data_IF_624295483036
#
_entry.id   IF_624295483036
#
_cell.length_a   1.000
_cell.length_b   1.000
_cell.length_c   1.000
_cell.angle_alpha   90.00
_cell.angle_beta   90.00
_cell.angle_gamma   90.00
#
_symmetry.space_group_name_H-M   'P 1'
#
loop_
_entity.id
_entity.type
_entity.pdbx_description
1 polymer ?
#
# COMPACT_ATOMS: atom_id res chain seq x y z
N UNK A 1 44.52 4.83 0.81
CA UNK A 1 43.13 3.44 0.18
C UNK A 1 42.52 3.85 1.26
N UNK A 2 40.84 4.23 1.62
CA UNK A 2 39.76 4.26 2.35
C UNK A 2 39.40 2.87 2.28
N UNK A 3 39.30 1.99 2.99
CA UNK A 3 38.98 1.04 3.25
C UNK A 3 37.49 1.55 3.08
N UNK A 4 36.51 0.32 2.05
CA UNK A 4 35.40 0.77 1.64
C UNK A 4 34.32 0.25 2.97
N UNK A 5 33.61 1.27 3.21
CA UNK A 5 32.93 1.12 4.42
C UNK A 5 32.16 0.26 4.35
N UNK A 6 31.86 -1.16 4.95
CA UNK A 6 31.49 -2.66 4.87
C UNK A 6 29.40 -1.84 4.88
N UNK A 7 28.67 -1.91 3.82
CA UNK A 7 27.30 -1.68 3.42
C UNK A 7 26.00 -2.83 4.79
N UNK A 8 25.83 -2.42 5.66
CA UNK A 8 24.35 -2.66 6.42
C UNK A 8 23.66 -3.27 5.48
N UNK A 9 23.27 -4.59 5.05
CA UNK A 9 22.53 -5.02 3.68
C UNK A 9 21.31 -5.28 4.49
N UNK A 10 20.08 -4.63 4.16
CA UNK A 10 18.88 -5.32 4.56
C UNK A 10 17.74 -5.48 2.94
N UNK A 11 17.26 -6.74 3.11
CA UNK A 11 16.53 -7.02 2.13
C UNK A 11 14.72 -6.30 2.41
N UNK A 12 14.29 -5.79 1.81
CA UNK A 12 13.12 -5.38 1.07
C UNK A 12 11.83 -5.93 0.27
N UNK A 13 11.49 -6.78 1.12
CA UNK A 13 10.11 -7.47 0.17
C UNK A 13 9.05 -6.71 -0.37
N UNK A 14 8.63 -6.55 -1.39
CA UNK A 14 7.83 -5.94 -2.19
C UNK A 14 6.27 -6.13 -2.24
N UNK A 15 6.08 -6.61 -3.87
CA UNK A 15 5.31 -7.42 -4.31
C UNK A 15 5.19 -7.87 -5.49
N UNK A 16 4.26 -8.15 -6.69
CA UNK A 16 4.09 -8.74 -7.91
C UNK A 16 4.48 -7.87 -8.62
N UNK A 17 5.35 -8.06 -9.75
CA UNK A 17 5.30 -6.91 -10.79
C UNK A 17 4.17 -6.47 -11.71
N UNK A 18 4.51 -4.97 -11.40
CA UNK A 18 3.50 -3.95 -12.17
C UNK A 18 2.42 -3.54 -10.97
N UNK A 19 2.54 -3.82 -9.81
CA UNK A 19 2.00 -3.49 -8.83
C UNK A 19 2.57 -2.08 -8.02
N UNK A 20 2.00 -1.44 -7.48
CA UNK A 20 2.34 -0.10 -6.06
C UNK A 20 3.46 -0.54 -5.06
N UNK A 21 4.05 -1.45 -4.81
CA UNK A 21 5.00 -1.81 -4.24
C UNK A 21 5.95 -1.44 -4.41
N UNK A 22 6.64 -2.72 -5.50
CA UNK A 22 7.72 -2.46 -6.74
C UNK A 22 7.59 -1.20 -6.82
N UNK A 23 6.52 -0.02 -7.56
CA UNK A 23 6.76 0.73 -8.06
C UNK A 23 7.51 1.95 -6.53
N UNK A 24 6.82 1.42 -5.46
CA UNK A 24 7.02 2.77 -4.01
C UNK A 24 8.98 1.50 -3.95
N UNK A 25 8.96 0.77 -3.75
CA UNK A 25 10.02 -0.13 -2.98
C UNK A 25 11.17 0.61 -3.69
N UNK A 26 11.42 0.39 -5.25
CA UNK A 26 12.71 0.46 -5.51
C UNK A 26 13.37 1.83 -5.67
N UNK A 27 12.59 2.65 -5.55
CA UNK A 27 12.35 4.19 -5.50
C UNK A 27 13.22 4.51 -3.82
N UNK A 28 12.42 3.73 -3.16
CA UNK A 28 12.56 3.74 -1.56
C UNK A 28 13.99 3.31 -1.29
N UNK A 29 14.26 2.76 -1.67
CA UNK A 29 15.83 1.85 -1.67
C UNK A 29 16.83 2.90 -1.91
N UNK A 30 16.66 3.62 -3.39
CA UNK A 30 17.74 4.25 -4.19
C UNK A 30 17.71 5.59 -3.29
N UNK A 31 16.99 6.15 -2.96
CA UNK A 31 16.84 7.19 -1.96
C UNK A 31 17.54 6.78 -0.47
N UNK A 32 16.90 6.34 0.30
CA UNK A 32 17.48 6.05 1.23
C UNK A 32 18.94 5.28 1.37
N UNK A 33 19.96 4.64 0.58
CA UNK A 33 20.62 4.48 0.18
C UNK A 33 21.95 5.79 -0.49
N UNK A 34 21.30 6.65 -1.03
CA UNK A 34 21.70 7.92 -1.53
C UNK A 34 22.37 8.87 -0.24
N UNK A 35 20.93 8.39 0.62
CA UNK A 35 21.06 9.66 1.70
C UNK A 35 22.10 9.37 2.88
N UNK A 36 22.21 7.55 2.73
CA UNK A 36 23.09 6.98 3.44
C UNK A 36 23.80 5.82 2.97
N UNK A 37 25.30 6.07 2.73
CA UNK A 37 26.13 5.42 1.77
C UNK A 37 26.48 4.37 2.47
N UNK A 38 26.25 3.76 3.21
CA UNK A 38 26.39 2.65 4.36
C UNK A 38 25.32 1.65 4.39
N UNK A 39 24.10 2.11 4.35
CA UNK A 39 22.70 1.05 3.95
C UNK A 39 23.05 0.70 2.54
N UNK A 40 22.20 -0.53 2.30
CA UNK A 40 22.04 -1.30 1.05
C UNK A 40 20.58 -1.84 1.37
N UNK A 41 19.78 -1.12 0.94
CA UNK A 41 18.69 -1.79 1.18
C UNK A 41 18.49 -2.53 -0.26
N UNK A 42 17.92 -3.50 -0.31
CA UNK A 42 17.55 -4.11 -1.31
C UNK A 42 16.27 -4.65 -2.02
N UNK A 43 15.59 -4.30 -2.56
CA UNK A 43 14.41 -4.33 -2.98
C UNK A 43 14.04 -5.98 -3.82
N UNK A 44 13.36 -6.44 -3.18
CA UNK A 44 12.96 -7.88 -3.73
C UNK A 44 11.42 -8.05 -4.19
N UNK A 45 11.17 -9.14 -5.10
CA UNK A 45 9.71 -8.84 -5.66
C UNK A 45 9.26 -10.60 -4.55
N UNK A 46 8.12 -9.80 -4.49
CA UNK A 46 6.90 -11.04 -3.25
C UNK A 46 5.89 -11.18 -4.35
N UNK A 47 5.03 -12.04 -3.26
CA UNK A 47 3.86 -12.22 -3.64
C UNK A 47 2.99 -10.81 -2.88
N UNK A 48 3.18 -10.18 -2.24
CA UNK A 48 2.98 -9.22 -1.65
C UNK A 48 2.85 -8.84 0.27
N UNK A 49 2.04 -8.17 0.64
CA UNK A 49 2.07 -8.34 2.15
C UNK A 49 1.49 -9.54 2.58
N UNK A 50 0.67 -10.48 2.15
CA UNK A 50 -0.12 -11.48 3.13
C UNK A 50 1.35 -12.84 2.98
N UNK A 51 2.06 -12.34 2.14
CA UNK A 51 3.58 -13.08 2.01
C UNK A 51 4.28 -12.22 3.56
N UNK A 52 4.97 -11.50 3.06
CA UNK A 52 5.41 -10.20 3.35
C UNK A 52 5.72 -10.27 5.12
N UNK A 53 4.47 -10.48 5.78
CA UNK A 53 4.18 -10.69 6.99
C UNK A 53 4.54 -11.46 7.98
N UNK A 54 3.90 -13.11 7.05
CA UNK A 54 4.85 -14.32 7.57
C UNK A 54 6.48 -14.22 7.37
N UNK A 55 6.77 -13.68 6.51
CA UNK A 55 8.42 -13.93 5.89
C UNK A 55 9.06 -13.00 7.37
N UNK A 56 8.50 -11.72 7.49
CA UNK A 56 9.01 -11.16 8.64
C UNK A 56 8.84 -11.89 10.09
N UNK A 57 7.85 -12.56 9.98
CA UNK A 57 7.73 -12.93 11.39
C UNK A 57 8.51 -14.15 11.74
N UNK A 58 9.20 -14.82 10.31
CA UNK A 58 9.96 -16.01 10.62
C UNK A 58 11.57 -15.51 10.55
N UNK A 59 11.68 -13.60 10.34
CA UNK A 59 13.38 -13.87 9.79
C UNK A 59 14.34 -13.98 8.74
N UNK A 60 12.65 -14.31 7.44
CA UNK A 60 13.42 -14.47 6.70
C UNK A 60 13.76 -13.13 5.56
N UNK A 61 12.86 -11.63 5.96
CA UNK A 61 13.06 -10.59 5.85
C UNK A 61 13.78 -9.70 6.79
N UNK A 62 14.33 -8.66 6.11
CA UNK A 62 14.73 -7.43 6.97
C UNK A 62 13.38 -6.66 7.15
N UNK A 63 12.82 -5.79 6.03
CA UNK A 63 12.16 -5.17 5.87
C UNK A 63 10.87 -5.41 4.85
N UNK A 64 9.91 -5.24 4.80
CA UNK A 64 8.83 -6.11 3.75
C UNK A 64 7.26 -4.83 3.88
N UNK A 65 6.57 -4.29 2.80
CA UNK A 65 5.93 -3.59 2.40
C UNK A 65 5.11 -4.49 2.85
N UNK A 66 3.38 -3.57 3.93
CA UNK A 66 1.97 -4.71 3.97
C UNK A 66 1.14 -2.99 3.85
N UNK A 67 0.14 -3.75 3.50
CA UNK A 67 -1.03 -2.82 3.90
C UNK A 67 -1.52 -2.72 4.95
N UNK A 68 -2.14 -1.56 5.72
CA UNK A 68 -2.42 -1.44 6.97
C UNK A 68 -3.69 -2.60 7.35
N UNK A 69 -4.62 -2.71 6.36
CA UNK A 69 -5.48 -3.94 6.69
C UNK A 69 -4.71 -5.91 6.98
N UNK A 70 -3.52 -5.62 5.94
CA UNK A 70 -2.92 -7.19 6.58
C UNK A 70 -2.26 -6.80 7.85
N UNK A 71 -1.68 -5.23 8.00
CA UNK A 71 -0.73 -5.61 9.41
C UNK A 71 -1.91 -5.74 10.33
N UNK A 72 -3.30 -4.84 10.46
CA UNK A 72 -4.12 -4.81 11.74
C UNK A 72 -4.86 -6.52 11.70
N UNK A 73 -5.44 -7.05 11.08
CA UNK A 73 -5.09 -8.67 11.13
C UNK A 73 -3.91 -9.12 11.17
N UNK A 74 -2.69 -9.21 11.01
CA UNK A 74 -1.21 -9.80 12.19
C UNK A 74 -1.77 -9.55 13.73
N UNK A 75 -1.33 -8.01 13.47
CA UNK A 75 -1.23 -7.85 15.03
C UNK A 75 -2.61 -8.02 16.06
N UNK A 76 -3.54 -8.61 15.49
CA UNK A 76 -4.43 -8.65 16.39
C UNK A 76 -4.66 -9.81 16.39
N UNK A 77 -4.31 -11.23 15.48
CA UNK A 77 -4.82 -12.30 15.54
C UNK A 77 -5.74 -12.84 14.47
N UNK A 78 -6.06 -11.81 13.72
CA UNK A 78 -7.33 -12.30 12.91
C UNK A 78 -6.86 -13.23 11.27
N UNK A 79 -7.58 -14.38 11.61
CA UNK A 79 -7.08 -15.30 10.53
C UNK A 79 -5.76 -16.00 10.98
N UNK A 80 -5.07 -15.69 11.66
CA UNK A 80 -4.01 -16.63 12.00
C UNK A 80 -3.34 -16.38 13.64
N UNK A 81 -2.25 -16.87 13.67
CA UNK A 81 -1.88 -16.53 15.18
C UNK A 81 -1.21 -14.91 15.41
N UNK A 82 -1.24 -13.69 16.52
CA UNK A 82 -1.11 -12.90 16.63
C UNK A 82 0.36 -12.41 16.35
N UNK A 83 0.78 -11.27 15.67
CA UNK A 83 2.27 -11.34 15.22
C UNK A 83 3.13 -10.90 16.52
N UNK A 84 3.99 -11.22 16.19
CA UNK A 84 4.82 -10.56 17.73
C UNK A 84 6.54 -9.75 17.23
N UNK A 85 6.66 -10.32 16.07
CA UNK A 85 8.00 -9.88 15.66
C UNK A 85 7.54 -9.43 14.37
N UNK A 86 6.51 -7.93 14.13
CA UNK A 86 6.44 -6.44 13.31
C UNK A 86 6.87 -5.37 14.16
N UNK A 87 7.75 -4.65 13.38
CA UNK A 87 7.62 -3.43 14.29
C UNK A 87 7.60 -2.37 12.58
N UNK A 88 6.97 -1.30 12.88
CA UNK A 88 6.77 0.17 11.69
C UNK A 88 7.91 0.82 11.70
N UNK A 89 8.39 0.99 10.42
CA UNK A 89 9.42 1.73 10.04
C UNK A 89 8.91 2.85 9.88
N UNK A 90 8.17 3.08 8.83
CA UNK A 90 7.31 4.59 8.06
C UNK A 90 6.05 3.65 7.99
N UNK A 91 5.26 4.62 7.86
CA UNK A 91 3.87 5.20 6.78
C UNK A 91 4.51 5.21 5.24
N UNK A 92 3.61 4.23 4.58
CA UNK A 92 4.00 5.18 3.07
C UNK A 92 3.15 5.94 2.48
N UNK A 93 2.09 5.46 2.13
CA UNK A 93 0.89 6.95 1.24
C UNK A 93 -0.38 6.29 1.76
N UNK A 94 -1.13 7.14 1.67
CA UNK A 94 -2.70 7.39 2.20
C UNK A 94 -3.51 5.75 0.94
N UNK A 95 -3.75 5.15 1.17
CA UNK A 95 -4.91 4.00 0.55
C UNK A 95 -6.09 4.21 0.36
N UNK A 96 -6.56 4.82 -0.80
CA UNK A 96 -8.51 4.21 -1.26
C UNK A 96 -8.63 3.34 -1.93
N UNK A 97 -9.31 2.42 -1.64
CA UNK A 97 -9.94 1.39 -2.29
C UNK A 97 -10.94 1.72 -2.90
N UNK A 98 -11.05 1.21 -4.69
CA UNK A 98 -12.08 1.57 -5.31
C UNK A 98 -11.89 0.78 -6.50
N UNK A 99 -12.63 1.12 -7.69
CA UNK A 99 -12.95 0.65 -9.09
C UNK A 99 -12.76 1.45 -10.03
N UNK A 100 -11.70 0.86 -11.01
CA UNK A 100 -11.41 1.71 -11.91
C UNK A 100 -12.32 0.95 -13.51
N UNK A 101 -12.87 1.15 -14.18
CA UNK A 101 -13.49 1.42 -15.32
C UNK A 101 -13.37 2.01 -16.48
N UNK A 102 -13.59 1.75 -17.91
CA UNK A 102 -13.17 2.28 -18.85
C UNK A 102 -14.43 3.36 -19.35
N UNK A 103 -14.37 4.39 -19.35
CA UNK A 103 -14.98 6.19 -19.15
C UNK A 103 -16.03 5.58 -20.13
N UNK A 104 -15.78 5.14 -21.22
CA UNK A 104 -17.20 4.50 -22.26
C UNK A 104 -17.77 3.35 -21.62
N UNK A 105 -17.81 3.02 -20.08
CA UNK A 105 -18.34 2.07 -19.97
C UNK A 105 -19.76 2.08 -19.72
N UNK A 106 -21.17 1.28 -19.34
CA UNK A 106 -22.53 2.26 -18.65
C UNK A 106 -22.08 2.15 -17.12
N UNK A 107 -21.01 1.68 -16.33
CA UNK A 107 -21.04 1.07 -15.57
C UNK A 107 -20.81 2.66 -14.17
N UNK A 108 -21.53 3.09 -13.38
CA UNK A 108 -21.06 4.11 -12.18
C UNK A 108 -21.59 4.11 -11.05
N UNK A 109 -22.03 2.47 -10.55
CA UNK A 109 -22.10 2.61 -9.05
C UNK A 109 -21.35 0.91 -8.45
N UNK A 110 -20.89 0.79 -7.72
CA UNK A 110 -20.40 -0.94 -7.30
C UNK A 110 -21.33 -1.83 -7.38
N UNK A 111 -22.94 -1.67 -7.27
CA UNK A 111 -24.17 -1.75 -7.63
C UNK A 111 -24.38 -2.67 -8.84
N UNK A 112 -24.06 -1.64 -10.26
CA UNK A 112 -23.58 -2.12 -11.83
C UNK A 112 -22.47 -3.26 -11.88
N UNK A 113 -21.80 -3.42 -11.06
CA UNK A 113 -20.12 -3.88 -11.06
C UNK A 113 -20.95 -5.83 -10.80
N UNK A 114 -22.30 -5.65 -10.29
CA UNK A 114 -22.45 -7.04 -9.08
C UNK A 114 -22.47 -8.17 -10.74
N UNK A 115 -22.62 -9.32 -10.18
CA UNK A 115 -22.61 -10.35 -11.88
C UNK A 115 -21.01 -9.66 -12.92
N UNK A 116 -20.36 -8.72 -12.83
CA UNK A 116 -19.67 -8.73 -13.61
C UNK A 116 -18.29 -9.42 -13.57
N UNK A 117 -17.51 -9.73 -14.81
CA UNK A 117 -16.21 -10.16 -14.60
C UNK A 117 -15.24 -8.92 -13.76
N UNK A 118 -14.64 -9.19 -12.48
CA UNK A 118 -14.02 -7.89 -11.97
C UNK A 118 -12.95 -8.46 -11.69
N UNK A 119 -11.37 -7.65 -11.79
CA UNK A 119 -10.05 -7.86 -11.36
C UNK A 119 -9.82 -7.88 -10.42
N UNK A 120 -9.72 -8.39 -9.45
CA UNK A 120 -9.49 -7.82 -7.83
C UNK A 120 -7.78 -7.66 -7.18
N UNK A 121 -7.47 -8.49 -8.63
CA UNK A 121 -5.81 -8.37 -8.30
C UNK A 121 -4.78 -9.48 -7.79
N UNK A 122 -3.59 -9.25 -7.50
CA UNK A 122 -2.93 -10.81 -7.18
C UNK A 122 -3.51 -11.01 -5.99
N UNK A 123 -3.75 -12.92 -5.96
CA UNK A 123 -4.62 -13.12 -4.58
C UNK A 123 -3.77 -13.61 -3.75
N UNK A 124 -2.48 -12.96 -3.07
CA UNK A 124 -2.20 -12.61 -2.27
C UNK A 124 -1.65 -11.26 -1.63
N UNK A 125 -1.86 -10.27 -2.73
CA UNK A 125 -1.68 -9.13 -2.32
C UNK A 125 -3.17 -8.12 -1.22
N UNK A 126 -2.56 -7.17 -0.56
CA UNK A 126 -3.18 -7.13 0.05
C UNK A 126 -4.60 -6.10 0.03
N UNK A 127 -4.32 -5.67 -1.47
CA UNK A 127 -5.76 -4.94 -1.78
C UNK A 127 -7.10 -6.15 -1.86
N UNK A 128 -7.02 -7.41 -1.68
CA UNK A 128 -7.73 -8.60 -1.87
C UNK A 128 -8.22 -8.33 -0.03
N UNK A 129 -7.67 -8.13 0.45
CA UNK A 129 -7.66 -8.16 2.23
C UNK A 129 -8.70 -6.82 2.34
N UNK A 130 -8.49 -5.48 1.50
CA UNK A 130 -8.94 -4.43 1.85
C UNK A 130 -10.85 -4.31 1.00
N UNK A 131 -10.48 -5.43 -0.32
CA UNK A 131 -11.79 -5.67 -1.05
C UNK A 131 -12.61 -6.52 -0.33
N UNK A 132 -12.05 -7.38 0.53
CA UNK A 132 -13.02 -8.19 1.72
C UNK A 132 -13.63 -7.41 2.46
N UNK A 133 -13.25 -6.42 3.27
CA UNK A 133 -13.99 -5.45 4.29
C UNK A 133 -14.57 -4.94 3.54
N UNK A 134 -14.14 -4.11 2.76
CA UNK A 134 -15.04 -3.05 1.99
C UNK A 134 -16.48 -3.84 1.25
N UNK A 135 -16.23 -4.80 0.89
CA UNK A 135 -17.59 -5.83 0.08
C UNK A 135 -18.14 -5.89 1.66
N UNK A 136 -17.86 -6.49 2.67
CA UNK A 136 -18.46 -7.11 3.95
C UNK A 136 -19.15 -5.50 4.02
N UNK A 137 -18.37 -4.53 4.44
CA UNK A 137 -19.57 -3.37 5.10
C UNK A 137 -20.15 -3.11 4.44
N UNK A 138 -20.26 -3.48 2.86
CA UNK A 138 -21.42 -3.11 2.02
C UNK A 138 -22.57 -4.05 2.10
N UNK A 139 -22.66 -5.13 2.60
CA UNK A 139 -23.11 -6.55 2.44
C UNK A 139 -22.89 -7.47 1.41
N UNK A 140 -21.86 -7.29 0.65
CA UNK A 140 -21.22 -7.95 -0.39
C UNK A 140 -20.08 -8.43 -0.05
N UNK A 141 -20.05 -10.15 -1.12
CA UNK A 141 -19.25 -10.86 -0.94
C UNK A 141 -18.16 -10.81 -2.29
N UNK A 142 -17.19 -10.40 -2.78
CA UNK A 142 -16.36 -9.84 -3.54
C UNK A 142 -16.27 -12.02 -4.50
N UNK A 143 -16.38 -12.76 -4.06
CA UNK A 143 -16.25 -14.14 -4.48
C UNK A 143 -17.61 -14.30 -5.12
N UNK A 144 -18.97 -14.04 -4.57
CA UNK A 144 -20.31 -15.13 -4.34
C UNK A 144 -20.82 -13.65 -5.66
N UNK A 145 -20.45 -12.18 -5.30
CA UNK A 145 -21.80 -11.19 -5.77
C UNK A 145 -20.75 -10.77 -6.96
N UNK A 146 -19.59 -11.11 -7.83
CA UNK A 146 -19.05 -10.94 -8.71
C UNK A 146 -18.20 -12.06 -9.53
N UNK A 147 -17.98 -12.01 -10.59
CA UNK A 147 -17.40 -12.47 -11.28
C UNK A 147 -15.56 -12.54 -11.29
N UNK A 148 -15.30 -13.30 -9.62
CA UNK A 148 -13.77 -12.75 -9.00
C UNK A 148 -12.96 -13.54 -9.99
N UNK A 149 -11.75 -12.50 -10.32
CA UNK A 149 -11.17 -12.71 -11.28
C UNK A 149 -9.52 -12.56 -10.53
N UNK A 150 -8.81 -13.49 -10.42
CA UNK A 150 -7.94 -13.51 -9.32
C UNK A 150 -6.50 -13.36 -10.31
N UNK A 151 -5.82 -12.47 -10.26
CA UNK A 151 -4.10 -12.14 -11.04
C UNK A 151 -3.43 -13.56 -10.28
N UNK A 152 -2.11 -13.64 -10.92
CA UNK A 152 -0.78 -13.86 -10.71
C UNK A 152 0.02 -12.28 -10.63
N UNK A 153 0.42 -11.69 -11.62
CA UNK A 153 0.58 -10.37 -11.50
C UNK A 153 0.10 -9.26 -11.26
N UNK A 154 -0.18 -7.91 -10.41
CA UNK A 154 -0.83 -7.15 -10.97
C UNK A 154 -0.84 -6.50 -12.44
N UNK A 155 0.07 -6.29 -12.56
CA UNK A 155 0.03 -5.45 -14.34
C UNK A 155 -0.62 -6.93 -15.17
N UNK A 156 -1.05 -7.55 -14.71
CA UNK A 156 -2.08 -8.62 -15.96
C UNK A 156 -3.46 -7.90 -16.11
N UNK A 157 -3.70 -7.06 -15.42
CA UNK A 157 -5.17 -6.94 -15.21
C UNK A 157 -5.56 -5.55 -15.80
N UNK A 158 -4.67 -4.67 -16.35
CA UNK A 158 -5.01 -3.49 -17.11
C UNK A 158 -5.89 -4.03 -18.36
N UNK A 159 -4.93 -4.66 -19.33
CA UNK A 159 -4.98 -5.00 -20.38
C UNK A 159 -6.80 -6.02 -20.51
N UNK A 160 -6.84 -6.84 -19.41
CA UNK A 160 -8.88 -6.89 -19.57
C UNK A 160 -9.58 -6.34 -19.12
N UNK A 161 -9.59 -5.13 -18.62
CA UNK A 161 -10.48 -3.67 -18.83
C UNK A 161 -10.54 -3.06 -19.79
N UNK A 162 -9.42 -3.48 -20.46
CA UNK A 162 -8.96 -2.28 -21.75
C UNK A 162 -9.47 -3.33 -22.76
N UNK A 163 -9.33 -4.25 -22.52
CA UNK A 163 -10.17 -5.07 -23.58
C UNK A 163 -11.75 -5.89 -23.95
N UNK A 164 -12.20 -5.73 -22.76
CA UNK A 164 -13.09 -5.60 -21.78
C UNK A 164 -13.43 -6.87 -21.88
N UNK A 165 -12.37 -7.61 -21.46
CA UNK A 165 -12.46 -9.20 -20.65
C UNK A 165 -12.73 -8.85 -18.83
N UNK A 166 -12.51 -7.66 -18.76
CA UNK A 166 -13.23 -7.04 -17.25
C UNK A 166 -13.83 -5.99 -17.43
N UNK A 167 -15.06 -5.92 -16.62
CA UNK A 167 -15.89 -4.63 -16.69
C UNK A 167 -14.92 -3.79 -15.85
N UNK A 168 -13.86 -3.77 -14.61
CA UNK A 168 -13.62 -3.07 -13.77
C UNK A 168 -11.84 -3.96 -12.93
N UNK A 169 -11.82 -3.07 -12.50
CA UNK A 169 -10.32 -3.23 -11.68
C UNK A 169 -10.40 -2.65 -10.10
N UNK A 170 -10.22 -3.72 -9.35
CA UNK A 170 -10.34 -3.04 -7.83
C UNK A 170 -8.92 -2.88 -7.13
N UNK A 171 -8.91 -1.73 -6.83
CA UNK A 171 -7.13 -1.09 -6.34
C UNK A 171 -7.33 0.14 -5.57
N UNK A 172 -6.31 0.66 -6.01
CA UNK A 172 -6.21 2.21 -5.80
C UNK A 172 -5.06 3.05 -5.36
N UNK A 173 -5.29 4.46 -4.87
CA UNK A 173 -4.08 4.71 -3.94
C UNK A 173 -3.77 5.85 -5.54
N UNK A 174 -3.11 6.62 -5.28
CA UNK A 174 -2.66 8.09 -6.25
C UNK A 174 -1.43 7.82 -7.25
N UNK A 175 -1.82 7.89 -8.22
CA UNK A 175 -1.16 7.49 -9.62
C UNK A 175 -0.53 5.70 -9.34
N UNK A 176 -1.37 4.97 -8.79
CA UNK A 176 -1.55 3.29 -8.54
C UNK A 176 -1.02 2.63 -10.29
N UNK A 177 -0.03 2.28 -10.72
CA UNK A 177 0.67 1.81 -12.28
C UNK A 177 -0.66 1.60 -13.11
N UNK A 178 -1.47 0.44 -12.04
CA UNK A 178 -2.49 -0.44 -13.07
C UNK A 178 -3.68 0.62 -13.71
N UNK A 179 -4.15 1.75 -12.55
CA UNK A 179 -5.20 2.28 -12.68
C UNK A 179 -4.64 3.66 -13.81
N UNK A 180 -3.15 3.73 -13.33
CA UNK A 180 -2.67 4.46 -14.41
C UNK A 180 -2.58 4.19 -16.22
N UNK A 181 -2.42 2.88 -16.35
CA UNK A 181 -2.69 2.24 -17.61
C UNK A 181 -4.30 2.14 -18.26
N UNK A 182 -4.97 1.96 -17.39
CA UNK A 182 -6.14 1.98 -17.88
C UNK A 182 -6.94 3.80 -18.11
N UNK A 183 -6.58 4.66 -17.22
CA UNK A 183 -6.28 6.05 -17.33
C UNK A 183 -6.16 6.83 -18.48
N UNK A 184 -4.61 6.01 -18.73
CA UNK A 184 -4.08 6.72 -20.01
C UNK A 184 -4.49 5.80 -21.64
N UNK A 185 -5.40 4.37 -21.59
CA UNK A 185 -5.89 4.41 -22.71
C UNK A 185 -7.27 5.08 -23.52
N UNK A 186 -7.48 4.25 -24.60
CA UNK A 186 -8.28 5.48 -25.41
C UNK A 186 -9.70 5.56 -25.14
N UNK A 187 -10.37 5.05 -24.13
CA UNK A 187 -11.24 5.05 -23.57
C UNK A 187 -11.45 6.26 -22.19
N UNK A 188 -10.21 6.39 -21.63
CA UNK A 188 -10.06 7.07 -20.72
C UNK A 188 -10.37 6.03 -19.33
N UNK A 189 -10.31 6.45 -17.76
CA UNK A 189 -10.83 5.88 -16.90
C UNK A 189 -12.20 6.47 -15.86
N UNK A 190 -12.94 6.13 -15.74
CA UNK A 190 -13.89 6.16 -14.17
C UNK A 190 -13.56 5.68 -12.84
N UNK A 191 -13.66 6.42 -12.32
CA UNK A 191 -13.35 5.76 -10.83
C UNK A 191 -14.52 5.63 -10.42
N UNK A 192 -15.15 4.17 -9.36
CA UNK A 192 -16.16 4.18 -8.99
C UNK A 192 -16.04 3.52 -7.50
N UNK A 193 -16.28 4.40 -6.90
CA UNK A 193 -16.40 4.35 -4.97
C UNK A 193 -17.41 4.33 -3.88
N UNK A 194 -17.20 3.54 -2.63
CA UNK A 194 -18.74 4.14 -1.93
C UNK A 194 -19.04 4.82 -1.64
N UNK A 195 -20.32 5.21 -2.02
CA UNK A 195 -21.06 7.25 -1.37
C UNK A 195 -20.66 6.97 0.06
N UNK A 196 -21.20 7.78 0.06
CA UNK A 196 -21.14 8.64 1.59
C UNK A 196 -21.56 7.86 3.03
N UNK A 197 -23.10 7.52 2.64
CA UNK A 197 -23.85 6.53 3.49
C UNK A 197 -22.96 4.70 3.12
N UNK A 198 -22.47 4.59 2.29
CA UNK A 198 -21.45 3.44 2.49
C UNK A 198 -20.27 3.25 3.09
N UNK A 199 -19.63 4.60 3.34
CA UNK A 199 -18.36 4.84 3.58
C UNK A 199 -19.26 4.89 5.39
N UNK A 200 -19.61 5.63 5.36
CA UNK A 200 -20.10 5.27 7.03
C UNK A 200 -20.37 4.25 7.59
N UNK A 201 -21.75 3.01 6.58
CA UNK A 201 -21.53 1.86 6.62
C UNK A 201 -20.29 0.79 7.19
N UNK A 202 -19.19 0.93 6.11
CA UNK A 202 -18.44 0.43 6.04
C UNK A 202 -17.42 0.64 7.33
N UNK A 203 -17.38 1.97 7.52
CA UNK A 203 -16.13 1.73 9.07
C UNK A 203 -16.89 2.06 10.57
N UNK A 204 -18.39 2.35 10.40
CA UNK A 204 -18.85 1.42 11.40
C UNK A 204 -18.70 0.13 11.89
N UNK A 205 -18.60 -1.08 10.51
CA UNK A 205 -18.42 -1.89 10.95
C UNK A 205 -16.70 -2.66 11.09
N UNK A 206 -16.59 -1.41 10.57
CA UNK A 206 -14.81 -2.13 10.39
C UNK A 206 -13.78 -0.66 11.21
N UNK A 207 -13.99 -0.45 12.03
CA UNK A 207 -13.57 0.66 12.66
C UNK A 207 -11.93 1.47 12.06
N UNK A 208 -11.47 0.13 12.08
CA UNK A 208 -9.56 0.07 11.61
C UNK A 208 -9.64 1.12 10.18
N UNK A 209 -10.75 0.87 9.39
CA UNK A 209 -10.55 2.12 7.96
C UNK A 209 -11.18 2.86 8.53
N UNK A 210 -10.05 3.90 7.52
CA UNK A 210 -10.52 5.16 7.37
C UNK A 210 -11.43 5.60 6.31
N UNK A 211 -11.71 6.62 6.27
CA UNK A 211 -12.47 7.59 5.11
C UNK A 211 -11.20 8.34 4.81
N UNK A 212 -10.31 7.97 3.54
CA UNK A 212 -9.78 8.93 2.82
C UNK A 212 -9.92 9.20 1.62
N UNK A 213 -9.64 10.09 0.97
CA UNK A 213 -9.59 10.91 -0.44
C UNK A 213 -8.86 11.15 -1.15
N UNK A 214 -8.54 10.38 -2.42
CA UNK A 214 -8.10 10.53 -3.51
C UNK A 214 -8.03 12.09 -4.51
N UNK A 215 -7.09 12.46 -4.10
CA UNK A 215 -7.31 14.35 -4.55
C UNK A 215 -7.81 14.13 -5.96
N UNK A 216 -7.97 14.93 -6.63
CA UNK A 216 -8.40 15.51 -7.85
C UNK A 216 -7.14 15.67 -9.16
N UNK A 217 -7.37 14.78 -9.87
CA UNK A 217 -5.93 15.39 -11.11
C UNK A 217 -4.61 13.91 -10.63
N UNK A 218 -5.08 13.21 -9.92
CA UNK A 218 -4.69 11.75 -9.54
C UNK A 218 -4.04 10.89 -10.79
N UNK A 219 -4.91 11.01 -11.80
CA UNK A 219 -4.80 10.77 -13.09
C UNK A 219 -5.49 10.82 -13.99
N UNK A 220 -5.04 10.98 -15.73
CA UNK A 220 -5.42 11.56 -16.40
C UNK A 220 -6.87 11.59 -16.38
N UNK A 221 -7.76 12.62 -16.86
CA UNK A 221 -9.23 12.61 -17.05
C UNK A 221 -9.88 12.87 -15.81
N UNK A 222 -9.40 12.85 -14.12
CA UNK A 222 -9.96 13.11 -13.39
C UNK A 222 -9.96 14.42 -12.94
N UNK A 223 -11.37 14.64 -13.15
CA UNK A 223 -11.65 16.02 -12.42
C UNK A 223 -11.60 16.57 -10.96
N UNK A 224 -12.39 15.54 -10.30
CA UNK A 224 -12.42 15.94 -9.03
C UNK A 224 -12.01 14.98 -7.83
N UNK A 225 -11.82 15.51 -6.97
CA UNK A 225 -11.26 14.01 -5.11
C UNK A 225 -12.41 12.97 -5.69
N UNK A 226 -11.89 11.58 -5.36
CA UNK A 226 -13.16 10.61 -5.23
C UNK A 226 -12.68 10.21 -3.66
N UNK A 227 -13.54 10.25 -2.90
CA UNK A 227 -14.00 9.80 -1.34
C UNK A 227 -13.58 8.29 -2.08
N UNK A 228 -13.36 7.28 -0.68
CA UNK A 228 -13.69 5.90 -0.26
C UNK A 228 -13.11 5.95 1.05
N UNK A 229 -12.64 4.40 0.98
CA UNK A 229 -12.06 4.22 2.44
C UNK A 229 -10.76 3.32 2.64
N UNK A 230 -9.94 3.20 3.27
CA UNK A 230 -8.69 2.35 3.44
C UNK A 230 -8.05 2.67 4.53
N UNK A 231 -6.73 2.31 4.30
CA UNK A 231 -5.48 2.35 5.40
C UNK A 231 -4.24 2.78 4.77
N UNK A 232 -3.33 3.24 5.80
CA UNK A 232 -1.54 3.28 5.60
C UNK A 232 -1.21 2.51 4.98
N UNK A 233 -0.92 1.73 4.14
CA UNK A 233 0.52 1.19 4.46
C UNK A 233 1.79 1.08 5.00
N UNK A 234 2.60 0.02 5.51
CA UNK A 234 3.69 0.69 5.95
C UNK A 234 5.08 -0.01 4.99
N UNK A 235 5.92 0.29 5.53
CA UNK A 235 7.50 -0.39 5.87
C UNK A 235 7.37 -1.27 7.21
N UNK A 236 7.27 -2.34 6.91
CA UNK A 236 7.60 -3.20 8.32
C UNK A 236 8.86 -3.89 8.37
N UNK A 237 9.38 -3.86 9.76
CA UNK A 237 11.14 -4.82 9.73
C UNK A 237 10.47 -6.06 10.77
N UNK A 238 11.29 -6.69 10.95
CA UNK A 238 11.30 -7.93 11.84
C UNK A 238 11.86 -7.60 13.16
N UNK A 239 11.03 -7.35 14.51
CA UNK A 239 11.41 -6.60 15.56
C UNK A 239 12.86 -6.89 16.11
N UNK A 240 13.78 -7.92 15.53
CA UNK A 240 15.24 -8.07 15.98
C UNK A 240 15.99 -7.20 14.73
N UNK A 241 15.65 -5.96 13.95
CA UNK A 241 16.44 -5.33 13.84
C UNK A 241 16.87 -4.49 14.31
N UNK A 242 17.96 -4.53 14.08
CA UNK A 242 19.29 -3.32 15.02
C UNK A 242 18.74 -2.15 14.91
N UNK A 243 18.24 -1.64 16.22
CA UNK A 243 17.72 0.07 16.38
C UNK A 243 18.64 0.77 15.64
N UNK A 244 20.24 1.20 15.56
CA UNK A 244 20.60 1.56 14.52
C UNK A 244 20.34 1.47 13.17
N UNK A 245 20.36 0.42 12.91
CA UNK A 245 19.37 0.53 11.24
C UNK A 245 18.40 0.75 10.98
N UNK A 246 17.58 0.95 11.97
CA UNK A 246 16.27 1.42 11.95
C UNK A 246 15.81 2.94 12.19
N UNK A 247 17.18 3.54 13.54
CA UNK A 247 17.07 4.78 13.05
C UNK A 247 17.81 5.49 12.10
N UNK A 248 18.74 4.72 11.00
CA UNK A 248 19.25 4.89 10.09
C UNK A 248 18.59 5.37 8.62
N UNK A 249 17.90 4.36 8.83
CA UNK A 249 16.51 4.41 7.52
C UNK A 249 15.48 5.47 8.04
N UNK A 250 15.24 5.65 8.97
CA UNK A 250 14.43 7.00 9.48
C UNK A 250 14.39 8.32 9.19
N UNK A 251 16.21 8.36 9.64
CA UNK A 251 16.84 9.48 9.34
C UNK A 251 16.68 9.94 7.76
N UNK A 252 17.60 8.77 6.89
CA UNK A 252 17.59 8.53 5.12
C UNK A 252 16.43 9.14 5.26
N UNK A 253 15.21 8.31 5.38
CA UNK A 253 14.14 8.89 4.92
C UNK A 253 13.36 10.67 5.24
N UNK A 254 13.91 10.74 6.08
CA UNK A 254 13.50 11.90 6.41
C UNK A 254 13.89 12.97 5.80
N UNK A 255 15.67 12.55 5.62
CA UNK A 255 16.37 13.78 4.82
C UNK A 255 16.20 13.62 3.47
N UNK A 256 15.72 12.57 2.68
CA UNK A 256 15.57 12.01 1.62
C UNK A 256 13.97 12.20 1.19
N UNK A 257 12.90 12.77 1.84
CA UNK A 257 11.71 12.44 1.39
C UNK A 257 11.64 13.68 0.49
N UNK A 258 11.87 14.60 0.12
CA UNK A 258 11.21 15.70 -1.08
C UNK A 258 12.21 14.97 -2.07
N UNK A 259 13.14 14.52 -2.50
CA UNK A 259 13.96 13.81 -3.53
C UNK A 259 12.75 12.46 -3.72
N UNK A 260 12.23 11.48 -2.66
CA UNK A 260 11.37 10.78 -2.98
C UNK A 260 10.02 10.75 -3.55
N UNK A 261 9.86 11.98 -3.11
CA UNK A 261 8.34 12.49 -3.69
C UNK A 261 8.61 13.05 -4.59
N UNK A 262 9.60 13.58 -5.72
CA UNK A 262 10.46 13.91 -6.71
C UNK A 262 9.89 12.65 -7.90
N UNK A 263 10.33 11.41 -7.24
CA UNK A 263 10.09 10.52 -8.24
C UNK A 263 9.28 9.47 -8.18
N UNK A 264 8.37 9.56 -6.84
CA UNK A 264 6.95 9.11 -6.97
C UNK A 264 5.96 9.98 -6.11
N UNK A 265 4.92 10.67 -7.09
CA UNK A 265 3.93 11.57 -6.64
C UNK A 265 3.09 10.96 -4.77
N UNK A 266 3.30 9.76 -4.78
CA UNK A 266 2.87 9.00 -3.54
C UNK A 266 3.66 9.29 -2.49
N UNK A 267 4.98 8.85 -2.69
CA UNK A 267 5.53 9.01 -1.33
C UNK A 267 5.48 10.88 -1.01
N UNK A 268 5.21 11.90 -1.65
CA UNK A 268 4.99 13.17 -1.13
C UNK A 268 4.27 12.90 0.33
N UNK A 269 3.52 11.69 0.72
CA UNK A 269 3.15 11.23 2.01
C UNK A 269 3.96 10.70 3.10
N UNK A 270 5.00 9.97 2.91
CA UNK A 270 5.93 9.12 3.17
C UNK A 270 6.76 9.91 4.64
N UNK A 271 5.86 10.37 5.28
CA UNK A 271 6.62 10.77 6.53
C UNK A 271 6.85 10.54 7.69
N UNK A 272 7.69 11.02 8.61
CA UNK A 272 7.57 10.28 10.07
C UNK A 272 6.63 11.22 10.71
N UNK A 273 5.89 12.27 10.50
CA UNK A 273 4.83 12.25 10.98
C UNK A 273 3.77 11.88 10.79
N UNK A 274 3.06 11.60 9.67
CA UNK A 274 2.26 10.58 9.32
C UNK A 274 2.35 9.09 9.26
N UNK A 275 3.60 8.60 9.74
CA UNK A 275 3.77 7.67 10.69
C UNK A 275 3.13 6.98 11.74
N UNK A 276 3.40 8.66 12.52
CA UNK A 276 2.86 8.57 13.86
C UNK A 276 1.36 9.09 14.09
N UNK A 277 0.62 9.62 13.11
CA UNK A 277 -0.70 9.89 12.59
C UNK A 277 -1.16 8.30 12.51
N UNK A 278 -0.74 7.59 12.00
CA UNK A 278 -1.45 6.37 10.78
C UNK A 278 -0.94 4.99 11.56
N UNK A 279 0.09 5.14 12.46
CA UNK A 279 0.17 3.74 13.46
C UNK A 279 -0.70 3.38 14.27
N UNK A 280 -1.12 2.02 14.42
CA UNK A 280 -2.26 1.73 15.38
C UNK A 280 -2.03 2.20 16.61
N UNK A 281 -0.58 1.71 17.26
CA UNK A 281 -0.16 1.97 18.04
C UNK A 281 1.27 2.63 18.45
N UNK A 282 1.69 3.49 19.19
CA UNK A 282 3.01 4.12 19.01
C UNK A 282 3.97 2.81 19.11
N UNK A 283 3.79 1.75 20.49
CA UNK A 283 4.75 0.78 20.44
C UNK A 283 4.79 -0.08 19.75
N UNK A 284 4.55 -0.09 18.10
CA UNK A 284 4.51 -0.74 17.08
C UNK A 284 5.51 0.06 16.57
N UNK A 285 5.85 1.12 16.41
CA UNK A 285 6.93 1.66 15.93
C UNK A 285 8.29 1.17 16.30
N UNK A 286 9.26 1.18 15.43
CA UNK A 286 10.61 0.83 15.92
C UNK A 286 11.54 1.42 16.82
N UNK A 287 11.88 0.94 17.95
CA UNK A 287 12.74 1.91 18.72
C UNK A 287 13.65 3.15 18.27
N UNK A 288 14.26 1.96 17.63
CA UNK A 288 14.72 3.52 16.44
C UNK A 288 14.97 4.31 16.10
N UNK A 289 13.36 4.05 15.11
CA UNK A 289 12.41 5.12 14.46
C UNK A 289 12.43 6.50 15.63
N UNK A 290 11.82 5.72 16.78
CA UNK A 290 11.19 6.91 17.74
C UNK A 290 12.69 7.07 18.42
N UNK A 291 13.40 6.92 18.54
CA UNK A 291 14.73 7.53 19.20
C UNK A 291 15.23 8.26 18.07
N UNK A 292 15.51 8.59 16.63
CA UNK A 292 15.07 9.54 15.74
C UNK A 292 14.77 10.50 15.66
N UNK A 293 12.90 10.06 15.83
CA UNK A 293 12.16 11.12 16.12
C UNK A 293 12.10 12.01 16.90
N UNK A 294 12.72 11.64 18.26
CA UNK A 294 12.76 11.98 19.50
C UNK A 294 14.15 13.49 19.17
N UNK A 295 14.93 12.73 18.47
CA UNK A 295 16.50 13.79 18.24
C UNK A 295 16.18 14.67 17.65
N UNK A 296 15.25 14.71 16.31
CA UNK A 296 14.79 15.44 15.40
C UNK A 296 13.55 16.38 15.89
N UNK A 297 13.30 16.37 17.07
CA UNK A 297 12.01 17.40 17.29
C UNK A 297 10.75 16.73 17.19
N UNK A 298 10.48 15.70 16.32
CA UNK A 298 8.99 15.26 15.79
C UNK A 298 8.20 14.44 16.62
N UNK A 299 9.23 13.80 18.00
CA UNK A 299 8.19 13.23 18.94
C UNK A 299 8.50 14.23 20.23
N UNK A 300 7.65 14.51 20.59
CA UNK A 300 7.39 15.32 22.34
C UNK A 300 7.50 13.97 23.54
#
# INVERSE_FOLDING_TARGET
MTAAQEKTVVVLGTATPGGGFPAYGWPYAEVLNEMDPTLGIEPKNTRGSTENVPLLEQGKLDLGLATGEVTYEAISGIGGPKAKNLRIINATYSQAGMFTVRADSPYRSIADLKGKPVVWGAGTSGFIVLARYVMDGLGLDFKKDFEAILLEKAGDGPPMVLDGRAAAMWGGGVGWPPFMAIAKGPAGARFIAPGADEIERITAKHSFLKQTTMPAGSYPGQQGPVNSVGSWPFVLARASLPDDVAYRLAKALHKGHAALGKRIDQAQESTLENTLTAAPRRDLIHPGVLKYMREAGLLR
#
